data_IF_384983964136
#
_entry.id   IF_384983964136
#
_cell.length_a   1.000
_cell.length_b   1.000
_cell.length_c   1.000
_cell.angle_alpha   90.00
_cell.angle_beta   90.00
_cell.angle_gamma   90.00
#
_symmetry.space_group_name_H-M   'P 1'
#
loop_
_entity.id
_entity.type
_entity.pdbx_description
1 polymer ?
#
# COMPACT_ATOMS: atom_id res chain seq x y z
N UNK A 1 -19.00 -11.03 -14.95
CA UNK A 1 -17.59 -10.84 -14.36
C UNK A 1 -17.61 -9.62 -13.04
N UNK A 2 -19.01 -9.09 -12.55
CA UNK A 2 -19.03 -7.82 -12.25
C UNK A 2 -18.55 -8.17 -10.61
N UNK A 3 -18.67 -9.58 -10.19
CA UNK A 3 -18.64 -10.23 -8.98
C UNK A 3 -16.58 -10.42 -8.36
N UNK A 4 -16.29 -10.71 -9.82
CA UNK A 4 -14.40 -10.97 -10.06
C UNK A 4 -14.12 -9.45 -9.61
N UNK A 5 -14.90 -8.36 -10.32
CA UNK A 5 -13.59 -7.23 -10.22
C UNK A 5 -13.83 -6.66 -8.95
N UNK A 6 -15.64 -6.48 -8.08
CA UNK A 6 -15.77 -6.54 -6.71
C UNK A 6 -14.80 -6.82 -5.61
N UNK A 7 -14.89 -7.96 -5.80
CA UNK A 7 -14.07 -9.24 -5.15
C UNK A 7 -12.02 -8.49 -5.05
N UNK A 8 -11.59 -8.54 -6.46
CA UNK A 8 -10.52 -7.75 -6.77
C UNK A 8 -10.26 -6.64 -5.88
N UNK A 9 -11.30 -5.03 -6.22
CA UNK A 9 -10.99 -3.91 -5.49
C UNK A 9 -10.77 -4.78 -4.38
N UNK A 10 -11.71 -4.70 -3.13
CA UNK A 10 -11.58 -5.47 -1.63
C UNK A 10 -10.21 -5.80 -1.91
N UNK A 11 -10.10 -6.61 -2.50
CA UNK A 11 -8.23 -7.53 -1.85
C UNK A 11 -7.29 -6.47 -2.38
N UNK A 12 -7.19 -5.55 -3.36
CA UNK A 12 -6.39 -4.29 -3.52
C UNK A 12 -6.27 -3.34 -1.92
N UNK A 13 -7.69 -3.39 -1.78
CA UNK A 13 -7.91 -1.93 -0.83
C UNK A 13 -7.54 -2.89 0.29
N UNK A 14 -7.48 -3.69 0.65
CA UNK A 14 -7.12 -4.60 2.26
C UNK A 14 -5.34 -4.95 2.36
N UNK A 15 -5.31 -5.37 1.27
CA UNK A 15 -3.72 -5.23 0.79
C UNK A 15 -3.36 -3.53 0.83
N UNK A 16 -3.64 -3.03 0.42
CA UNK A 16 -2.79 -1.62 0.62
C UNK A 16 -2.76 -1.10 1.96
N UNK A 17 -4.23 -1.13 3.06
CA UNK A 17 -4.40 -1.21 4.19
C UNK A 17 -3.16 -2.26 5.27
N UNK A 18 -2.67 -3.22 4.73
CA UNK A 18 -2.13 -4.48 5.62
C UNK A 18 -0.77 -3.73 5.24
N UNK A 19 -0.59 -3.41 4.10
CA UNK A 19 0.97 -2.74 3.54
C UNK A 19 1.21 -1.95 4.47
N UNK A 20 0.18 -0.67 5.03
CA UNK A 20 0.76 0.82 6.03
C UNK A 20 0.81 -0.10 7.13
N UNK A 21 0.39 -1.37 7.82
CA UNK A 21 0.62 -1.75 9.06
C UNK A 21 2.10 -2.45 9.34
N UNK A 22 2.71 -3.13 7.77
CA UNK A 22 3.54 -3.61 7.58
C UNK A 22 4.85 -2.06 7.84
N UNK A 23 4.73 -1.32 7.38
CA UNK A 23 5.43 0.00 7.18
C UNK A 23 5.36 0.38 8.70
N UNK A 24 4.41 0.19 9.14
CA UNK A 24 4.43 0.93 10.69
C UNK A 24 5.31 -0.31 11.50
N UNK A 25 5.19 -1.04 11.99
CA UNK A 25 6.20 -2.19 12.31
C UNK A 25 7.09 -2.14 11.83
N UNK A 26 7.53 -2.41 10.30
CA UNK A 26 9.15 -2.07 10.26
C UNK A 26 9.69 -1.04 11.01
N UNK A 27 8.72 0.26 10.73
CA UNK A 27 9.43 1.70 11.32
C UNK A 27 9.86 1.56 12.91
N UNK A 28 8.92 1.08 13.33
CA UNK A 28 9.05 0.95 14.84
C UNK A 28 10.42 0.02 15.53
N UNK A 29 10.54 -1.46 14.43
CA UNK A 29 11.65 -2.14 14.56
C UNK A 29 13.04 -1.19 13.97
N UNK A 30 12.99 -0.47 12.56
CA UNK A 30 14.03 0.20 12.63
C UNK A 30 14.25 1.37 13.30
N UNK A 31 13.51 1.72 14.03
CA UNK A 31 13.52 3.04 15.65
C UNK A 31 14.35 2.48 16.23
N UNK A 32 13.95 1.08 16.77
CA UNK A 32 14.42 1.15 17.91
C UNK A 32 15.96 0.44 17.47
N UNK A 33 15.91 -0.44 16.60
CA UNK A 33 17.52 -0.82 15.82
C UNK A 33 18.75 0.47 15.86
N UNK A 34 17.83 1.85 15.69
CA UNK A 34 18.50 2.65 15.94
C UNK A 34 18.96 3.60 16.91
N UNK A 35 17.92 3.41 18.28
CA UNK A 35 17.96 3.87 19.19
C UNK A 35 19.16 2.97 20.52
N UNK A 36 19.18 1.68 19.32
CA UNK A 36 20.57 0.78 19.93
C UNK A 36 21.70 0.98 19.71
N UNK A 37 21.73 2.02 18.48
CA UNK A 37 23.19 2.03 17.72
C UNK A 37 23.20 3.43 16.72
N UNK A 38 23.00 3.96 18.24
CA UNK A 38 23.15 5.86 17.53
C UNK A 38 24.03 6.38 16.73
N UNK A 39 25.18 4.98 16.54
CA UNK A 39 26.48 5.20 15.44
C UNK A 39 25.67 5.78 13.92
N UNK A 40 24.86 4.59 13.60
CA UNK A 40 23.78 5.04 12.43
C UNK A 40 22.98 5.95 12.19
N UNK A 41 23.07 6.69 13.15
CA UNK A 41 22.13 8.08 12.95
C UNK A 41 21.75 8.81 11.88
N UNK A 42 23.22 9.28 10.91
CA UNK A 42 23.11 9.99 9.67
C UNK A 42 22.34 8.85 8.49
N UNK A 43 22.97 7.66 8.26
CA UNK A 43 22.36 7.10 7.88
C UNK A 43 20.98 6.74 7.60
N UNK A 44 20.59 7.11 8.70
CA UNK A 44 18.69 6.28 9.09
C UNK A 44 17.83 7.15 8.45
N UNK A 45 18.04 8.40 8.93
CA UNK A 45 17.60 9.34 8.69
C UNK A 45 17.01 9.02 6.42
N UNK A 46 17.69 9.14 6.01
CA UNK A 46 17.97 8.93 4.64
C UNK A 46 17.43 7.35 3.77
N UNK A 47 17.69 6.26 4.52
CA UNK A 47 16.82 4.94 4.37
C UNK A 47 15.64 5.30 5.10
N UNK A 48 15.25 5.32 6.09
CA UNK A 48 14.18 5.75 6.55
C UNK A 48 12.96 6.51 5.77
N UNK A 49 13.90 7.85 5.08
CA UNK A 49 12.86 8.91 4.05
C UNK A 49 12.45 7.94 2.81
N UNK A 50 14.02 7.15 2.04
CA UNK A 50 13.74 6.72 0.98
C UNK A 50 12.40 5.48 0.53
N UNK A 51 12.89 4.22 2.27
CA UNK A 51 11.73 3.25 2.30
C UNK A 51 10.33 3.52 3.03
N UNK A 52 10.01 4.68 3.05
CA UNK A 52 8.71 5.65 3.03
C UNK A 52 7.84 5.90 2.16
N UNK A 53 9.19 6.47 1.09
CA UNK A 53 8.86 6.60 -0.40
C UNK A 53 8.35 5.57 -0.96
N UNK A 54 9.28 4.36 -0.55
CA UNK A 54 8.52 3.61 -1.83
C UNK A 54 7.36 2.46 -1.26
N UNK A 55 7.20 2.62 0.40
CA UNK A 55 5.96 2.22 0.54
C UNK A 55 4.60 2.86 0.23
N UNK A 56 4.60 4.16 -0.23
CA UNK A 56 3.47 5.47 0.12
C UNK A 56 3.39 5.68 -1.54
N UNK A 57 4.67 4.82 -2.59
CA UNK A 57 4.41 4.89 -4.21
C UNK A 57 3.59 3.60 -4.30
N UNK A 58 3.80 2.36 -3.57
CA UNK A 58 3.44 1.43 -3.75
C UNK A 58 1.76 0.86 -3.10
N UNK A 59 1.81 1.64 -2.38
CA UNK A 59 0.36 1.72 -1.90
C UNK A 59 -0.57 2.62 -2.55
N UNK A 60 0.16 3.64 -3.55
CA UNK A 60 -0.46 4.66 -4.10
C UNK A 60 -1.15 3.82 -5.62
N UNK A 61 -0.20 2.73 -5.69
CA UNK A 61 -0.18 1.96 -7.13
C UNK A 61 -1.59 1.15 -6.97
N UNK A 62 -1.45 0.40 -5.52
CA UNK A 62 -2.58 -0.45 -5.16
C UNK A 62 -4.05 -0.12 -5.25
N UNK A 63 -4.03 1.17 -4.33
CA UNK A 63 -5.42 2.22 -4.79
C UNK A 63 -5.76 2.26 -6.09
N UNK A 64 -5.21 2.63 -6.88
CA UNK A 64 -5.42 3.15 -8.65
C UNK A 64 -5.26 1.94 -8.86
N UNK A 65 -4.73 0.78 -8.88
CA UNK A 65 -5.53 -0.26 -9.01
C UNK A 65 -7.01 -0.73 -8.81
N UNK A 66 -7.30 -0.90 -7.50
CA UNK A 66 -8.62 -1.00 -6.80
C UNK A 66 -9.28 0.16 -7.41
N UNK A 67 -9.35 1.06 -7.65
CA UNK A 67 -10.07 2.01 -8.31
C UNK A 67 -10.64 1.95 -9.79
N UNK A 68 -9.26 1.17 -10.83
CA UNK A 68 -9.82 1.05 -11.74
C UNK A 68 -10.47 -0.56 -11.91
N UNK A 69 -10.22 -1.57 -11.05
CA UNK A 69 -11.07 -2.11 -10.74
C UNK A 69 -12.92 -2.24 -10.87
N UNK A 70 -12.88 -1.35 -9.03
CA UNK A 70 -14.11 -0.85 -8.84
C UNK A 70 -14.49 -0.26 -10.15
N UNK A 71 -14.16 0.77 -10.88
CA UNK A 71 -14.88 0.99 -12.19
C UNK A 71 -15.19 0.41 -13.28
N UNK A 72 -14.10 -0.38 -13.45
CA UNK A 72 -14.68 -1.85 -14.06
C UNK A 72 -15.86 -2.26 -13.96
N UNK A 73 -15.89 -3.19 -12.78
CA UNK A 73 -16.58 -3.39 -11.97
C UNK A 73 -18.38 -3.26 -12.91
N UNK A 74 -18.37 -1.75 -12.40
CA UNK A 74 -19.63 -0.44 -12.39
C UNK A 74 -19.92 -0.37 -13.89
N UNK A 75 -19.09 -0.36 -15.08
CA UNK A 75 -19.16 -0.48 -16.35
C UNK A 75 -19.43 -1.55 -17.03
N UNK A 76 -19.92 -2.61 -16.49
CA UNK A 76 -20.56 -3.94 -17.22
C UNK A 76 -21.89 -3.27 -17.78
N UNK A 77 -22.48 -3.18 -19.16
CA UNK A 77 -23.10 -2.24 -19.67
C UNK A 77 -24.57 -2.19 -18.70
N UNK A 78 -25.05 -1.46 -18.31
CA UNK A 78 -26.39 -1.53 -17.81
C UNK A 78 -27.74 -1.57 -19.59
N UNK A 79 -28.06 -2.37 -19.71
CA UNK A 79 -29.07 -2.52 -20.86
C UNK A 79 -28.81 -2.52 -22.11
N UNK A 80 -28.39 -3.92 -22.39
CA UNK A 80 -28.99 -4.09 -23.63
C UNK A 80 -30.08 -5.53 -23.42
N UNK A 81 -31.29 -4.73 -23.33
CA UNK A 81 -32.71 -5.68 -23.78
C UNK A 81 -34.18 -4.94 -23.16
#
# INVERSE_FOLDING_TARGET
MRNKHKAASILFLSLSVLLIFVMIANAIIDYQHYLHHPEYSASFSVYFLFKGIAYVISCMGLLVLSFIFAKKGQSAPLGRK
#
